data_IF_079521564119
#
_entry.id   IF_079521564119
#
_cell.length_a   1.000
_cell.length_b   1.000
_cell.length_c   1.000
_cell.angle_alpha   90.00
_cell.angle_beta   90.00
_cell.angle_gamma   90.00
#
_symmetry.space_group_name_H-M   'P 1'
#
loop_
_entity.id
_entity.type
_entity.pdbx_description
1 polymer ?
#
# COMPACT_ATOMS: atom_id res chain seq x y z
N UNK A 1 -24.26 1.58 5.58
CA UNK A 1 -23.84 2.50 5.55
C UNK A 1 -24.21 3.92 5.56
N UNK A 2 -25.05 4.31 4.72
CA UNK A 2 -25.50 5.46 5.17
C UNK A 2 -26.58 5.53 6.12
N UNK A 3 -27.32 4.57 6.80
CA UNK A 3 -27.92 5.10 8.25
C UNK A 3 -27.23 5.18 8.86
N UNK A 4 -25.82 4.48 9.35
CA UNK A 4 -24.88 5.19 10.42
C UNK A 4 -24.25 7.01 10.13
N UNK A 5 -24.41 6.81 8.90
CA UNK A 5 -24.21 8.20 8.66
C UNK A 5 -25.10 9.72 9.47
N UNK A 6 -26.40 8.87 9.07
CA UNK A 6 -27.59 9.89 8.98
C UNK A 6 -27.82 9.63 10.52
N UNK A 7 -27.34 8.70 11.22
CA UNK A 7 -27.68 8.85 12.73
C UNK A 7 -26.26 9.40 13.12
N UNK A 8 -25.15 9.38 12.55
CA UNK A 8 -24.00 10.59 13.39
C UNK A 8 -24.96 12.39 13.24
N UNK A 9 -25.49 12.53 12.13
CA UNK A 9 -25.51 13.74 11.75
C UNK A 9 -26.71 13.95 12.74
N UNK A 10 -27.78 13.42 13.06
CA UNK A 10 -29.04 13.30 14.07
C UNK A 10 -28.62 13.52 15.61
N UNK A 11 -27.45 12.71 15.92
CA UNK A 11 -26.89 12.46 16.96
C UNK A 11 -26.34 14.18 18.02
N UNK A 12 -26.77 13.92 19.16
CA UNK A 12 -26.86 15.54 20.09
C UNK A 12 -25.60 15.16 20.95
N UNK A 13 -25.84 14.34 21.26
CA UNK A 13 -24.84 13.31 22.32
C UNK A 13 -23.32 13.50 21.99
N UNK A 14 -22.48 13.85 22.11
CA UNK A 14 -20.98 13.84 22.00
C UNK A 14 -20.52 12.27 21.84
N UNK A 15 -20.60 11.55 23.08
CA UNK A 15 -20.13 9.91 23.24
C UNK A 15 -21.04 9.26 22.78
N UNK A 16 -22.40 9.46 22.35
CA UNK A 16 -23.12 8.61 21.57
C UNK A 16 -22.19 8.75 20.07
N UNK A 17 -22.57 10.16 19.85
CA UNK A 17 -21.91 10.11 18.57
C UNK A 17 -20.60 9.59 18.32
N UNK A 18 -19.06 9.78 18.89
CA UNK A 18 -18.17 9.36 18.80
C UNK A 18 -18.30 7.89 19.01
N UNK A 19 -18.78 7.08 19.49
CA UNK A 19 -18.58 5.60 19.38
C UNK A 19 -19.40 5.04 17.73
N UNK A 20 -20.32 5.77 17.21
CA UNK A 20 -21.25 5.57 16.25
C UNK A 20 -19.54 6.00 15.03
N UNK A 21 -19.37 7.10 15.04
CA UNK A 21 -18.16 7.41 14.15
C UNK A 21 -16.84 6.39 14.36
N UNK A 22 -16.53 5.61 15.40
CA UNK A 22 -15.67 4.94 15.43
C UNK A 22 -16.41 3.71 14.75
N UNK A 23 -17.69 2.98 15.15
CA UNK A 23 -17.58 2.11 14.24
C UNK A 23 -17.76 2.01 13.06
N UNK A 24 -18.06 3.51 12.16
CA UNK A 24 -18.04 3.98 11.10
C UNK A 24 -16.97 3.54 10.64
N UNK A 25 -15.69 4.36 11.19
CA UNK A 25 -14.42 3.99 10.82
C UNK A 25 -13.84 2.53 10.65
N UNK A 26 -14.31 1.98 11.84
CA UNK A 26 -14.30 0.22 11.94
C UNK A 26 -14.63 -0.42 10.88
N UNK A 27 -15.61 -0.13 10.62
CA UNK A 27 -16.20 -0.75 9.43
C UNK A 27 -15.93 -0.82 8.15
N UNK A 28 -15.62 0.37 7.79
CA UNK A 28 -14.81 1.58 6.58
C UNK A 28 -13.79 0.67 6.08
N UNK A 29 -12.81 0.71 7.63
CA UNK A 29 -12.06 0.19 7.23
C UNK A 29 -11.39 -1.12 7.10
N UNK A 30 -12.12 -2.41 7.63
CA UNK A 30 -12.62 -3.30 7.59
C UNK A 30 -13.26 -4.04 6.21
N UNK A 31 -13.72 -2.89 5.21
CA UNK A 31 -14.98 -3.10 4.15
C UNK A 31 -13.19 -3.07 3.18
N UNK A 32 -12.58 -2.06 3.40
CA UNK A 32 -11.43 -1.54 2.13
C UNK A 32 -10.27 -2.64 1.95
N UNK A 33 -10.04 -2.73 3.40
CA UNK A 33 -9.46 -4.45 3.42
C UNK A 33 -9.80 -5.67 2.98
N UNK A 34 -10.78 -6.05 3.04
CA UNK A 34 -11.31 -7.33 2.37
C UNK A 34 -11.60 -6.42 0.97
N UNK A 35 -11.87 -5.73 0.46
CA UNK A 35 -11.67 -4.99 -1.30
C UNK A 35 -10.18 -5.55 -1.47
N UNK A 36 -9.32 -5.04 -0.97
CA UNK A 36 -7.76 -4.90 -1.47
C UNK A 36 -7.33 -6.20 -1.34
N UNK A 37 -7.55 -7.18 -0.54
CA UNK A 37 -7.63 -8.80 -0.19
C UNK A 37 -7.84 -9.38 -1.47
N UNK A 38 -9.66 -8.86 -2.13
CA UNK A 38 -9.98 -9.75 -2.54
C UNK A 38 -9.01 -9.47 -4.36
N UNK A 39 -9.20 -8.00 -4.44
CA UNK A 39 -8.03 -7.85 -5.84
C UNK A 39 -7.22 -8.16 -5.66
N UNK A 40 -6.26 -8.71 -4.75
CA UNK A 40 -5.02 -9.32 -4.48
C UNK A 40 -5.65 -10.91 -4.69
N UNK A 41 -6.47 -11.51 -4.89
CA UNK A 41 -6.81 -12.74 -5.25
C UNK A 41 -7.26 -12.92 -6.39
N UNK A 42 -7.88 -12.03 -6.83
CA UNK A 42 -8.17 -11.99 -8.32
C UNK A 42 -6.47 -11.85 -9.26
N UNK A 43 -5.92 -10.76 -9.17
CA UNK A 43 -4.75 -10.45 -9.90
C UNK A 43 -3.94 -11.58 -9.49
N UNK A 44 -3.75 -12.87 -8.75
CA UNK A 44 -3.22 -13.75 -8.67
C UNK A 44 -3.79 -15.07 -9.80
N UNK A 45 -5.09 -14.83 -9.55
CA UNK A 45 -5.93 -16.29 -10.48
C UNK A 45 -6.03 -15.75 -11.94
N UNK A 46 -5.94 -14.25 -12.47
CA UNK A 46 -5.95 -13.80 -13.72
C UNK A 46 -4.54 -14.43 -14.44
N UNK A 47 -3.44 -13.73 -13.05
CA UNK A 47 -1.66 -14.67 -13.67
C UNK A 47 -1.87 -15.98 -13.62
N UNK A 48 -2.84 -16.86 -12.78
CA UNK A 48 -1.94 -18.14 -13.46
C UNK A 48 -2.96 -18.66 -14.38
N UNK A 49 -4.04 -17.95 -14.57
CA UNK A 49 -5.13 -18.53 -16.08
C UNK A 49 -3.94 -18.53 -17.02
N UNK A 50 -3.24 -17.15 -17.49
CA UNK A 50 -2.44 -17.18 -18.57
C UNK A 50 -1.05 -17.15 -18.29
N UNK A 51 -0.41 -18.03 -17.45
CA UNK A 51 0.48 -18.86 -17.05
C UNK A 51 -0.13 -20.45 -17.93
N UNK A 52 -1.05 -20.79 -17.05
CA UNK A 52 -2.04 -22.15 -17.78
C UNK A 52 -2.15 -21.92 -19.13
N UNK A 53 -2.65 -20.98 -19.95
CA UNK A 53 -2.33 -20.90 -20.89
C UNK A 53 -1.68 -21.28 -21.89
N UNK A 54 -0.24 -20.43 -21.50
CA UNK A 54 1.12 -20.26 -21.77
C UNK A 54 1.72 -21.87 -21.51
N UNK A 55 1.18 -22.61 -20.76
CA UNK A 55 2.06 -23.63 -20.07
C UNK A 55 1.55 -24.62 -21.49
N UNK A 56 0.20 -24.39 -21.94
CA UNK A 56 -0.92 -25.25 -23.01
C UNK A 56 0.08 -24.98 -24.26
N UNK A 57 0.79 -24.17 -24.46
CA UNK A 57 1.35 -23.64 -25.49
C UNK A 57 2.45 -23.99 -25.10
N UNK A 58 2.94 -25.06 -24.39
CA UNK A 58 4.33 -25.53 -24.30
C UNK A 58 5.83 -24.53 -23.68
N UNK A 59 5.34 -24.01 -23.09
CA UNK A 59 6.14 -22.63 -21.78
C UNK A 59 6.19 -23.50 -21.02
N UNK A 60 7.63 -23.51 -20.22
CA UNK A 60 7.69 -23.80 -18.82
C UNK A 60 6.90 -23.37 -17.54
N UNK A 61 6.38 -23.97 -16.70
CA UNK A 61 5.49 -23.43 -15.75
C UNK A 61 6.48 -22.34 -15.15
N UNK A 62 6.09 -21.14 -14.58
CA UNK A 62 6.71 -20.08 -13.74
C UNK A 62 5.80 -20.07 -12.94
N UNK A 63 6.25 -20.12 -11.54
CA UNK A 63 5.79 -19.60 -10.36
C UNK A 63 6.44 -18.45 -9.73
N UNK A 64 4.87 -17.38 -9.58
CA UNK A 64 5.07 -15.80 -8.77
C UNK A 64 5.97 -16.71 -7.38
N UNK A 65 7.13 -15.78 -7.36
CA UNK A 65 8.38 -15.58 -5.94
C UNK A 65 7.12 -15.10 -4.65
N UNK A 66 7.23 -16.04 -3.90
CA UNK A 66 6.00 -15.54 -2.75
C UNK A 66 7.82 -14.75 -2.01
N UNK A 67 7.36 -13.46 -1.65
CA UNK A 67 8.89 -12.48 -1.21
C UNK A 67 8.91 -13.31 -0.67
N UNK A 68 11.04 -13.31 -0.51
CA UNK A 68 11.51 -14.22 0.40
C UNK A 68 11.60 -13.11 1.47
N UNK A 69 11.35 -14.00 2.73
CA UNK A 69 11.14 -13.25 4.25
C UNK A 69 12.73 -12.62 4.20
N UNK A 70 12.88 -11.44 4.53
CA UNK A 70 14.30 -10.49 5.16
C UNK A 70 14.84 -11.71 5.80
N UNK A 71 15.63 -12.17 5.77
CA UNK A 71 16.43 -12.95 6.96
C UNK A 71 16.82 -11.63 7.39
N UNK A 72 16.89 -11.50 8.72
CA UNK A 72 17.37 -10.05 9.35
C UNK A 72 19.00 -10.72 9.51
N UNK A 73 19.73 -10.56 8.32
CA UNK A 73 21.06 -10.59 8.77
C UNK A 73 21.90 -9.37 9.25
N UNK A 74 21.74 -9.16 10.50
CA UNK A 74 22.61 -7.95 11.74
C UNK A 74 23.70 -7.82 11.07
N UNK A 75 23.89 -7.12 9.53
CA UNK A 75 24.71 -6.18 9.43
C UNK A 75 24.52 -5.38 8.30
N UNK A 76 24.35 -4.04 8.79
CA UNK A 76 24.93 -2.79 8.03
C UNK A 76 24.57 -2.17 6.77
N UNK A 77 24.25 -3.08 5.70
CA UNK A 77 23.87 -3.39 4.30
C UNK A 77 22.21 -3.41 3.61
N UNK A 78 21.72 -2.27 4.35
CA UNK A 78 19.50 -2.38 3.65
C UNK A 78 20.25 -2.33 1.98
N UNK A 79 20.64 -3.39 1.53
CA UNK A 79 20.12 -3.75 0.07
C UNK A 79 18.95 -4.08 -0.07
N UNK A 80 18.04 -3.53 -0.73
CA UNK A 80 16.61 -3.53 -0.29
C UNK A 80 16.57 -4.86 -1.51
N UNK A 81 16.62 -5.91 -1.34
CA UNK A 81 16.21 -6.88 -2.31
C UNK A 81 15.00 -7.60 -1.93
N UNK A 82 14.29 -7.28 -2.87
CA UNK A 82 13.40 -7.92 -3.85
C UNK A 82 11.27 -8.27 -3.11
N UNK A 83 10.79 -6.95 -3.81
CA UNK A 83 9.77 -7.20 -3.30
C UNK A 83 8.65 -7.91 -4.15
N UNK A 84 8.05 -9.26 -3.75
CA UNK A 84 7.55 -9.90 -4.23
C UNK A 84 6.63 -9.91 -5.81
N UNK A 85 7.13 -11.08 -6.31
CA UNK A 85 6.27 -10.87 -7.93
C UNK A 85 4.53 -10.08 -7.70
N UNK A 86 4.16 -10.96 -6.74
CA UNK A 86 2.88 -10.58 -6.34
C UNK A 86 2.73 -8.74 -6.34
N UNK A 87 3.42 -8.64 -5.22
CA UNK A 87 3.43 -7.04 -4.97
C UNK A 87 3.77 -5.88 -5.83
N UNK A 88 4.74 -6.58 -7.10
CA UNK A 88 5.29 -5.63 -8.16
C UNK A 88 3.74 -5.58 -8.69
N UNK A 89 2.88 -6.47 -9.26
CA UNK A 89 1.71 -6.86 -10.04
C UNK A 89 0.38 -6.14 -9.42
N UNK A 90 0.85 -5.93 -8.32
CA UNK A 90 -0.68 -4.73 -7.21
C UNK A 90 -0.07 -3.38 -7.18
N UNK A 91 1.46 -3.26 -7.50
CA UNK A 91 1.86 -1.89 -7.28
C UNK A 91 1.56 -1.52 -8.83
N UNK A 92 2.01 -2.12 -10.54
CA UNK A 92 1.69 -1.91 -11.46
C UNK A 92 0.26 -1.68 -11.66
N UNK A 93 -0.87 -2.18 -11.24
CA UNK A 93 -2.36 -2.02 -11.01
C UNK A 93 -2.29 -0.80 -10.78
N UNK A 94 -2.33 -0.46 -9.72
CA UNK A 94 -2.62 0.92 -8.86
C UNK A 94 -1.87 1.98 -9.48
N UNK A 95 -1.06 1.84 -9.89
CA UNK A 95 0.28 2.87 -10.88
C UNK A 95 -0.73 3.20 -12.05
N UNK A 96 -1.02 1.70 -12.50
CA UNK A 96 -2.15 2.28 -13.70
C UNK A 96 -3.13 3.20 -13.70
N UNK A 97 -3.80 3.24 -12.39
CA UNK A 97 -4.95 3.38 -12.00
C UNK A 97 -4.62 5.32 -11.74
N UNK A 98 -3.81 5.54 -11.75
CA UNK A 98 -3.05 7.00 -11.11
C UNK A 98 -2.72 7.94 -12.66
N UNK A 99 -2.51 9.04 -12.88
CA UNK A 99 -2.14 9.65 -13.34
C UNK A 99 -0.74 9.93 -13.54
N UNK A 100 0.45 10.19 -14.26
CA UNK A 100 1.82 10.76 -14.23
C UNK A 100 1.76 12.28 -13.51
N UNK A 101 0.83 12.87 -13.55
CA UNK A 101 1.14 14.27 -12.82
C UNK A 101 0.56 13.75 -11.18
N UNK A 102 -0.08 13.01 -10.83
CA UNK A 102 -0.42 12.27 -9.37
C UNK A 102 0.93 11.64 -9.17
N UNK A 103 1.32 10.54 -9.74
CA UNK A 103 2.25 9.85 -9.40
C UNK A 103 3.63 10.92 -8.99
N UNK A 104 3.76 11.71 -10.16
CA UNK A 104 4.58 13.06 -9.53
C UNK A 104 4.87 13.58 -8.33
N UNK A 105 3.51 14.44 -7.93
CA UNK A 105 3.25 15.00 -6.97
C UNK A 105 3.22 13.78 -5.63
N UNK A 106 3.00 13.10 -5.82
CA UNK A 106 3.34 11.74 -4.40
C UNK A 106 4.88 11.63 -4.34
N UNK A 107 5.71 11.33 -5.45
CA UNK A 107 6.92 11.49 -5.63
C UNK A 107 7.17 12.75 -4.98
N UNK A 108 7.09 13.65 -5.13
CA UNK A 108 7.81 15.10 -4.60
C UNK A 108 7.29 15.20 -3.01
N UNK A 109 6.20 14.84 -3.37
CA UNK A 109 5.63 15.12 -0.99
C UNK A 109 6.73 13.83 0.00
N UNK A 110 7.27 12.84 -1.12
CA UNK A 110 8.14 11.56 -0.54
C UNK A 110 9.45 12.37 -0.52
N UNK A 111 9.78 12.49 -1.61
CA UNK A 111 11.35 13.27 -1.58
C UNK A 111 11.51 14.66 -0.62
N UNK A 112 10.55 15.42 -0.51
CA UNK A 112 10.53 16.02 0.96
C UNK A 112 10.40 15.87 1.93
N UNK A 113 9.77 14.89 1.96
CA UNK A 113 9.66 14.35 3.36
C UNK A 113 11.37 13.11 3.62
N UNK A 114 11.28 12.37 2.99
CA UNK A 114 12.91 12.15 2.99
C UNK A 114 14.07 13.09 3.74
N UNK A 115 14.05 14.25 2.39
CA UNK A 115 15.13 14.96 2.61
C UNK A 115 14.71 15.91 3.97
N UNK A 116 13.20 16.11 4.57
CA UNK A 116 13.82 16.50 6.08
C UNK A 116 14.08 15.81 7.36
N UNK A 117 13.50 14.50 6.61
CA UNK A 117 13.99 13.43 7.82
C UNK A 117 15.65 13.31 7.89
N UNK A 118 16.41 13.29 6.48
CA UNK A 118 17.73 13.62 6.77
C UNK A 118 18.53 15.00 7.67
N UNK A 119 18.02 15.96 7.04
CA UNK A 119 18.06 17.23 7.74
C UNK A 119 18.08 17.06 9.15
N UNK A 120 16.97 16.49 9.64
CA UNK A 120 16.59 16.01 11.31
C UNK A 120 18.03 15.42 11.88
N UNK A 121 19.03 14.41 11.13
CA UNK A 121 20.11 14.27 11.71
C UNK A 121 21.05 14.80 10.75
N UNK A 122 21.07 16.40 10.72
CA UNK A 122 22.84 16.91 10.63
C UNK A 122 23.36 17.26 11.67
N UNK A 123 23.87 17.64 12.00
CA UNK A 123 24.88 18.56 13.47
C UNK A 123 24.16 19.62 13.11
N UNK A 124 23.68 20.38 14.24
CA UNK A 124 23.06 21.97 13.73
C UNK A 124 24.10 22.85 13.58
N UNK A 125 25.34 22.98 13.55
CA UNK A 125 26.59 23.74 12.82
C UNK A 125 26.12 23.58 11.41
N UNK A 126 25.96 22.15 10.45
CA UNK A 126 25.16 22.47 9.38
C UNK A 126 24.24 22.29 8.92
N UNK A 127 23.56 22.56 9.69
CA UNK A 127 21.90 23.13 9.56
C UNK A 127 21.46 24.89 9.72
N UNK A 128 22.69 25.40 10.08
CA UNK A 128 22.57 26.85 10.22
C UNK A 128 23.81 27.48 9.48
N UNK A 129 24.44 26.71 8.68
CA UNK A 129 25.23 27.11 7.82
C UNK A 129 24.53 27.42 5.91
N UNK A 130 23.17 28.47 5.98
CA UNK A 130 22.48 28.63 4.83
C UNK A 130 21.72 30.22 5.56
#
# INVERSE_FOLDING_TARGET
MTLLKQQIVKEKDPDEKEKMQRLLTSMTSRAQTRKATEKRRELVRGWKKSEAELVKKGKKPFFLKKGKVFLRVRVGLRIDHGFGDVKRLELVEKFKQLGEKDIDKALQKRRKKNASREHRFMPYKRRSAE
#
